data_IF_299228156461
#
_entry.id   IF_299228156461
#
_cell.length_a   1.000
_cell.length_b   1.000
_cell.length_c   1.000
_cell.angle_alpha   90.00
_cell.angle_beta   90.00
_cell.angle_gamma   90.00
#
_symmetry.space_group_name_H-M   'P 1'
#
loop_
_entity.id
_entity.type
_entity.pdbx_description
1 polymer ?
#
# COMPACT_ATOMS: atom_id res chain seq x y z
N UNK A 1 16.16 -2.98 16.39
CA UNK A 1 17.26 -4.15 15.08
C UNK A 1 17.97 -2.94 14.90
N UNK A 2 17.78 -1.31 15.05
CA UNK A 2 19.42 -0.67 14.91
C UNK A 2 19.32 -0.52 13.27
N UNK A 3 18.49 -1.07 11.95
CA UNK A 3 18.87 -0.74 11.14
C UNK A 3 17.78 -0.43 10.76
N UNK A 4 18.19 0.53 9.35
CA UNK A 4 16.41 1.58 9.18
C UNK A 4 16.54 0.48 7.59
N UNK A 5 17.05 -0.16 7.12
CA UNK A 5 16.39 -0.97 6.07
C UNK A 5 15.49 -1.89 6.30
N UNK A 6 15.08 -2.42 7.08
CA UNK A 6 13.65 -3.32 7.71
C UNK A 6 12.77 -2.89 7.84
N UNK A 7 11.89 -3.59 6.48
CA UNK A 7 10.30 -3.16 6.08
C UNK A 7 9.76 -4.49 7.17
N UNK A 8 8.26 -3.42 8.10
CA UNK A 8 7.94 -4.07 9.05
C UNK A 8 6.54 -4.68 8.74
N UNK A 9 5.82 -5.34 8.91
CA UNK A 9 4.34 -5.96 8.88
C UNK A 9 4.20 -5.96 9.95
N UNK A 10 2.96 -5.25 10.83
CA UNK A 10 2.84 -5.05 12.27
C UNK A 10 1.06 -5.09 12.23
N UNK A 11 0.77 -5.57 13.13
CA UNK A 11 -0.34 -5.30 13.98
C UNK A 11 -0.93 -5.07 15.28
N UNK A 12 -1.25 -4.11 15.39
CA UNK A 12 -2.17 -3.07 16.75
C UNK A 12 -2.93 -3.99 17.32
N UNK A 13 -3.42 -3.48 18.41
CA UNK A 13 -4.20 -3.98 19.82
C UNK A 13 -5.34 -4.72 18.89
N UNK A 14 -6.26 -3.88 17.96
CA UNK A 14 -6.63 -4.48 17.01
C UNK A 14 -7.07 -6.55 16.61
N UNK A 15 -6.05 -6.38 16.08
CA UNK A 15 -5.30 -7.24 15.51
C UNK A 15 -5.66 -8.86 16.76
N UNK A 16 -4.76 -8.45 17.91
CA UNK A 16 -4.47 -9.00 19.01
C UNK A 16 -5.43 -9.36 19.82
N UNK A 17 -6.40 -8.50 19.87
CA UNK A 17 -7.88 -8.47 20.04
C UNK A 17 -9.15 -9.30 19.15
N UNK A 18 -8.41 -9.95 18.12
CA UNK A 18 -8.85 -10.07 16.63
C UNK A 18 -10.26 -9.63 15.90
N UNK A 19 -10.45 -8.27 16.11
CA UNK A 19 -11.40 -7.56 15.78
C UNK A 19 -11.57 -7.91 14.68
N UNK A 20 -12.55 -8.12 14.13
CA UNK A 20 -13.17 -8.64 12.47
C UNK A 20 -12.60 -7.73 11.67
N UNK A 21 -12.43 -6.77 11.60
CA UNK A 21 -11.99 -5.50 10.73
C UNK A 21 -10.53 -5.29 10.97
N UNK A 22 -9.65 -5.84 11.54
CA UNK A 22 -8.11 -5.95 12.12
C UNK A 22 -7.59 -5.69 10.71
N UNK A 23 -6.76 -4.64 10.71
CA UNK A 23 -5.63 -4.65 9.23
C UNK A 23 -4.37 -5.14 10.03
N UNK A 24 -3.50 -5.15 8.64
CA UNK A 24 -1.82 -5.16 9.05
C UNK A 24 -1.23 -3.60 8.90
N UNK A 25 -0.46 -3.60 9.35
CA UNK A 25 0.26 -1.98 9.03
C UNK A 25 1.25 -2.11 8.14
N UNK A 26 1.99 -1.53 7.04
CA UNK A 26 3.62 -1.79 6.65
C UNK A 26 3.83 -0.75 6.61
N UNK A 27 4.81 -0.78 7.16
CA UNK A 27 5.72 1.01 7.50
C UNK A 27 4.92 2.05 8.18
N UNK A 28 5.11 3.04 7.28
CA UNK A 28 4.76 4.28 7.59
C UNK A 28 2.68 4.60 7.06
N UNK A 29 2.77 3.93 5.93
CA UNK A 29 1.97 4.47 4.59
C UNK A 29 0.91 3.22 4.43
N UNK A 30 1.20 2.26 4.20
CA UNK A 30 0.66 1.18 3.80
C UNK A 30 0.32 0.02 4.49
N UNK A 31 -0.98 -0.26 4.17
CA UNK A 31 -1.97 -0.97 4.99
C UNK A 31 -2.68 -1.94 3.89
N UNK A 32 -2.88 -3.43 5.12
CA UNK A 32 -3.70 -4.62 4.47
C UNK A 32 -5.17 -4.19 5.30
N UNK A 33 -5.80 -4.05 4.49
CA UNK A 33 -6.99 -3.47 5.64
C UNK A 33 -8.72 -3.85 5.54
N UNK A 34 -8.78 -4.31 4.44
CA UNK A 34 -9.94 -5.12 3.93
C UNK A 34 -9.76 -6.87 4.23
N UNK A 35 -10.96 -7.41 4.76
CA UNK A 35 -10.94 -8.68 5.01
C UNK A 35 -10.83 -9.32 6.47
N UNK A 36 -10.02 -8.24 7.44
CA UNK A 36 -9.70 -9.32 8.66
C UNK A 36 -8.54 -9.85 8.73
N UNK A 37 -7.64 -9.23 7.66
CA UNK A 37 -5.91 -9.93 7.64
C UNK A 37 -5.31 -10.04 9.04
N UNK A 38 -5.15 -8.48 9.93
CA UNK A 38 -4.78 -8.79 10.78
C UNK A 38 -5.35 -9.45 12.18
N UNK A 39 -6.71 -9.59 12.22
CA UNK A 39 -7.26 -10.73 13.07
C UNK A 39 -6.56 -12.35 12.97
N UNK A 40 -7.06 -12.54 11.88
CA UNK A 40 -6.07 -13.85 11.42
C UNK A 40 -4.49 -13.79 12.05
N UNK A 41 -3.62 -13.09 11.81
CA UNK A 41 -2.26 -12.77 12.28
C UNK A 41 -2.51 -12.79 13.94
N UNK A 42 -3.18 -11.98 14.35
CA UNK A 42 -3.07 -12.34 15.86
C UNK A 42 -3.99 -13.40 16.71
N UNK A 43 -4.85 -13.98 15.39
CA UNK A 43 -5.19 -15.59 16.22
C UNK A 43 -4.31 -16.92 16.17
N UNK A 44 -2.80 -16.03 15.70
CA UNK A 44 -1.76 -16.91 15.79
C UNK A 44 -0.34 -16.73 16.93
N UNK A 45 -0.85 -15.54 17.37
CA UNK A 45 -0.28 -14.66 17.94
C UNK A 45 0.87 -14.47 17.18
N UNK A 46 0.84 -13.49 16.35
CA UNK A 46 1.87 -13.39 15.63
C UNK A 46 1.77 -11.61 15.45
N UNK A 47 2.80 -11.32 16.15
CA UNK A 47 2.84 -9.65 16.40
C UNK A 47 3.26 -8.68 15.36
N UNK A 48 4.50 -9.07 14.72
CA UNK A 48 5.20 -8.85 13.49
C UNK A 48 5.80 -9.25 12.35
N UNK A 49 5.99 -9.17 11.47
CA UNK A 49 7.00 -9.56 10.79
C UNK A 49 7.88 -8.55 10.03
N UNK A 50 9.24 -8.96 10.30
CA UNK A 50 10.24 -8.13 10.14
C UNK A 50 11.45 -8.27 8.79
N UNK A 51 11.31 -7.87 7.95
CA UNK A 51 12.50 -8.28 6.84
C UNK A 51 13.28 -7.28 6.53
N UNK A 52 14.82 -7.95 6.43
CA UNK A 52 15.72 -6.95 5.21
C UNK A 52 16.13 -7.57 4.48
N UNK A 53 16.09 -7.27 2.97
CA UNK A 53 16.26 -7.92 2.11
C UNK A 53 17.65 -7.43 1.21
N UNK A 54 18.86 -8.10 0.86
CA UNK A 54 19.84 -7.42 0.13
C UNK A 54 20.14 -8.10 -1.03
N UNK A 55 19.42 -9.14 -1.45
CA UNK A 55 19.54 -9.86 -2.84
C UNK A 55 18.89 -9.14 -3.58
N UNK A 56 19.67 -9.24 -5.36
CA UNK A 56 19.02 -8.39 -6.16
C UNK A 56 17.77 -9.98 -7.21
N UNK A 57 17.56 -9.34 -7.74
CA UNK A 57 15.95 -9.31 -8.10
C UNK A 57 16.68 -10.08 -9.70
N UNK A 58 16.01 -10.94 -9.77
CA UNK A 58 16.64 -11.87 -11.94
C UNK A 58 15.29 -11.32 -12.60
N UNK A 59 15.68 -11.01 -13.66
CA UNK A 59 14.37 -10.71 -14.59
C UNK A 59 14.99 -11.58 -16.11
N UNK A 60 13.93 -12.18 -16.20
CA UNK A 60 14.12 -13.07 -17.60
C UNK A 60 14.41 -12.68 -18.83
N UNK A 61 13.77 -11.24 -19.51
CA UNK A 61 13.74 -10.22 -20.50
C UNK A 61 14.53 -9.24 -19.69
N UNK A 62 15.45 -9.10 -19.25
CA UNK A 62 16.12 -7.50 -18.55
C UNK A 62 15.76 -6.37 -19.41
N UNK A 63 16.32 -6.35 -20.67
CA UNK A 63 16.25 -5.24 -21.34
C UNK A 63 14.77 -4.81 -22.09
N UNK A 64 14.09 -5.85 -22.10
CA UNK A 64 12.56 -5.63 -22.33
C UNK A 64 11.87 -5.34 -21.45
N UNK A 65 11.94 -5.62 -20.72
CA UNK A 65 11.37 -5.31 -19.11
C UNK A 65 11.52 -3.47 -18.74
N UNK A 66 13.54 -3.06 -19.21
CA UNK A 66 12.98 -1.90 -18.74
C UNK A 66 13.12 -0.53 -19.49
N UNK A 67 12.52 -1.13 -21.07
CA UNK A 67 12.62 -0.35 -22.02
C UNK A 67 11.27 0.09 -21.70
N UNK A 68 9.91 -1.10 -21.55
CA UNK A 68 8.90 -1.06 -21.03
C UNK A 68 8.46 -0.28 -20.24
N UNK A 69 9.35 -0.35 -18.83
CA UNK A 69 9.34 0.13 -17.80
C UNK A 69 9.37 1.65 -17.58
N UNK A 70 10.33 1.81 -18.59
CA UNK A 70 10.38 3.16 -19.43
C UNK A 70 9.57 4.10 -20.10
N UNK A 71 9.10 3.70 -21.05
CA UNK A 71 7.89 3.53 -21.99
C UNK A 71 6.73 3.87 -21.17
N UNK A 72 6.13 3.21 -20.23
CA UNK A 72 5.02 3.04 -19.69
C UNK A 72 5.37 4.23 -18.17
N UNK A 73 6.47 4.83 -17.61
CA UNK A 73 6.92 5.81 -16.63
C UNK A 73 6.62 7.59 -17.64
N UNK A 74 7.25 6.71 -18.73
CA UNK A 74 7.25 8.60 -19.83
C UNK A 74 5.18 8.80 -19.85
N UNK A 75 4.77 7.51 -20.50
CA UNK A 75 3.12 7.84 -20.66
C UNK A 75 2.35 8.21 -19.46
N UNK A 76 2.72 7.74 -18.18
CA UNK A 76 2.48 7.96 -16.89
C UNK A 76 2.49 9.86 -16.82
N UNK A 77 3.40 10.02 -16.81
CA UNK A 77 3.78 11.40 -16.74
C UNK A 77 3.31 12.18 -17.74
N UNK A 78 2.79 11.72 -18.36
CA UNK A 78 1.77 12.64 -19.42
C UNK A 78 0.48 12.56 -19.22
N UNK A 79 -0.21 11.44 -18.31
CA UNK A 79 -1.21 11.29 -18.04
C UNK A 79 -1.86 12.23 -17.63
N UNK A 80 -3.35 12.91 -17.52
CA UNK A 80 -3.76 13.71 -16.40
C UNK A 80 -4.16 13.33 -15.26
N UNK A 81 -4.80 11.90 -15.17
CA UNK A 81 -5.37 11.32 -13.98
C UNK A 81 -3.75 10.67 -12.92
N UNK A 82 -2.80 10.56 -13.37
CA UNK A 82 -1.76 10.82 -12.68
C UNK A 82 -0.93 11.94 -12.09
N UNK A 83 -0.97 12.94 -13.03
CA UNK A 83 -0.67 14.52 -12.35
C UNK A 83 -1.56 14.80 -11.34
N UNK A 84 -2.77 14.85 -11.61
CA UNK A 84 -4.36 14.73 -10.28
C UNK A 84 -3.72 14.13 -9.45
N UNK A 85 -3.61 12.50 -9.30
CA UNK A 85 -2.85 11.93 -8.07
C UNK A 85 -1.88 12.50 -7.73
N UNK A 86 -1.02 12.68 -8.68
CA UNK A 86 0.75 13.35 -8.11
C UNK A 86 0.30 14.14 -7.44
N UNK A 87 -0.50 15.43 -6.99
CA UNK A 87 -0.78 16.76 -7.08
C UNK A 87 -1.64 16.85 -5.60
N UNK A 88 -2.71 15.70 -5.71
CA UNK A 88 -3.33 16.21 -4.48
C UNK A 88 -3.80 14.87 -3.93
N UNK A 89 -3.13 13.43 -4.13
CA UNK A 89 -3.33 12.34 -4.24
C UNK A 89 -4.79 11.29 -3.88
N UNK A 90 -5.07 10.70 -3.49
CA UNK A 90 -6.60 9.59 -3.88
C UNK A 90 -7.35 10.41 -2.78
N UNK A 91 -7.00 11.65 -2.12
CA UNK A 91 -8.15 12.86 -1.82
C UNK A 91 -8.37 13.46 -2.80
N UNK A 92 -7.72 13.77 -3.97
CA UNK A 92 -8.11 14.37 -4.98
C UNK A 92 -9.85 14.44 -5.51
N UNK A 93 -10.06 13.32 -5.55
CA UNK A 93 -11.56 12.85 -5.59
C UNK A 93 -12.72 13.46 -5.03
N UNK A 94 -12.49 13.99 -4.01
CA UNK A 94 -13.64 14.47 -2.82
C UNK A 94 -14.59 15.49 -3.39
N UNK A 95 -14.03 16.82 -4.05
CA UNK A 95 -14.99 17.47 -4.38
C UNK A 95 -15.88 17.07 -5.70
N UNK A 96 -15.27 16.24 -6.86
CA UNK A 96 -15.85 15.56 -7.40
C UNK A 96 -17.06 14.65 -6.98
N UNK A 97 -16.98 13.76 -6.17
CA UNK A 97 -17.89 12.82 -5.91
C UNK A 97 -18.83 13.85 -4.66
N UNK A 98 -18.43 15.11 -4.38
CA UNK A 98 -19.70 15.50 -3.38
C UNK A 98 -20.66 16.46 -4.39
N UNK A 99 -20.14 17.04 -5.28
CA UNK A 99 -20.66 17.60 -6.64
C UNK A 99 -21.95 16.77 -6.99
N UNK A 100 -21.03 15.27 -7.33
CA UNK A 100 -22.19 14.27 -7.81
C UNK A 100 -23.14 13.82 -6.93
N UNK A 101 -23.41 14.66 -5.35
CA UNK A 101 -23.79 13.55 -4.48
C UNK A 101 -23.69 12.36 -4.51
N UNK A 102 -22.33 12.08 -4.82
CA UNK A 102 -22.18 10.35 -4.14
C UNK A 102 -21.10 10.33 -2.90
N UNK A 103 -21.27 11.76 -2.24
CA UNK A 103 -20.23 11.68 -0.98
C UNK A 103 -21.57 11.00 0.23
N UNK A 104 -20.64 10.06 1.09
CA UNK A 104 -21.58 9.47 2.17
C UNK A 104 -21.99 10.88 3.03
N UNK A 105 -23.15 11.15 3.33
CA UNK A 105 -23.81 12.20 4.31
C UNK A 105 -24.89 12.08 4.68
N UNK A 106 -24.92 11.88 5.73
CA UNK A 106 -26.13 11.61 6.54
C UNK A 106 -26.99 12.92 6.65
#
# INVERSE_FOLDING_TARGET
LGDDEIEVGVIGPAGENKVLFACIIFSLYNSASRGGPGAVMGSKNLKALAVRGTGGLRVAEADEFFELAARTRRELSQDAGTNTLHRWGTSGSLPDLNEMEMLPSY
#
